data_IF_888834026329
#
_entry.id   IF_888834026329
#
_cell.length_a   1.000
_cell.length_b   1.000
_cell.length_c   1.000
_cell.angle_alpha   90.00
_cell.angle_beta   90.00
_cell.angle_gamma   90.00
#
_symmetry.space_group_name_H-M   'P 1'
#
loop_
_entity.id
_entity.type
_entity.pdbx_description
1 polymer ?
#
# COMPACT_ATOMS: atom_id res chain seq x y z
N UNK A 1 28.38 11.36 -3.04
CA UNK A 1 27.58 11.40 -1.52
C UNK A 1 26.23 11.14 -2.09
N UNK A 2 25.92 11.08 -3.16
CA UNK A 2 24.21 11.07 -3.39
C UNK A 2 24.14 9.52 -3.70
N UNK A 3 24.58 8.34 -4.19
CA UNK A 3 24.48 7.07 -3.74
C UNK A 3 23.87 5.92 -2.42
N UNK A 4 24.61 6.86 -1.50
CA UNK A 4 24.16 6.58 -0.27
C UNK A 4 22.96 6.74 0.20
N UNK A 5 22.27 7.86 0.06
CA UNK A 5 21.34 8.69 0.58
C UNK A 5 20.07 7.97 -0.43
N UNK A 6 20.43 7.72 -1.97
CA UNK A 6 19.00 7.09 -2.72
C UNK A 6 19.16 5.56 -2.09
N UNK A 7 20.54 5.18 -1.59
CA UNK A 7 20.20 3.33 -0.86
C UNK A 7 19.53 3.09 0.21
N UNK A 8 19.94 4.73 1.10
CA UNK A 8 18.79 4.71 2.62
C UNK A 8 17.43 5.21 1.70
N UNK A 9 16.91 5.99 1.50
CA UNK A 9 15.87 6.23 0.63
C UNK A 9 14.88 5.16 0.38
N UNK A 10 15.43 4.38 -0.74
CA UNK A 10 14.68 2.94 -1.49
C UNK A 10 14.79 2.09 -0.27
N UNK A 11 15.39 1.84 0.75
CA UNK A 11 15.36 1.00 2.13
C UNK A 11 14.43 1.43 3.10
N UNK A 12 13.81 2.75 3.34
CA UNK A 12 13.18 3.12 3.51
C UNK A 12 11.79 2.90 3.22
N UNK A 13 11.91 3.26 2.09
CA UNK A 13 10.27 2.71 1.05
C UNK A 13 10.11 1.58 0.92
N UNK A 14 10.95 0.20 1.19
CA UNK A 14 11.06 -0.80 0.74
C UNK A 14 10.30 -1.49 2.59
N UNK A 15 10.73 -0.80 3.29
CA UNK A 15 10.13 -0.77 4.65
C UNK A 15 9.34 -0.82 5.08
N UNK A 16 8.25 0.43 4.41
CA UNK A 16 7.00 1.04 4.78
C UNK A 16 6.01 -0.15 3.65
N UNK A 17 6.54 0.03 2.31
CA UNK A 17 6.03 -0.98 1.36
C UNK A 17 5.63 -2.21 2.17
N UNK A 18 6.71 -3.00 3.01
CA UNK A 18 5.98 -4.31 3.88
C UNK A 18 5.27 -3.95 5.07
N UNK A 19 5.54 -3.26 5.83
CA UNK A 19 4.63 -2.76 6.79
C UNK A 19 3.08 -2.24 6.11
N UNK A 20 2.75 -1.78 4.65
CA UNK A 20 1.50 -1.57 4.34
C UNK A 20 0.79 -3.11 4.24
N UNK A 21 1.66 -3.48 3.10
CA UNK A 21 1.45 -5.05 3.31
C UNK A 21 1.19 -6.31 3.92
N UNK A 22 1.55 -5.61 5.02
CA UNK A 22 1.29 -6.63 6.18
C UNK A 22 -0.16 -6.53 6.83
N UNK A 23 -0.30 -4.92 6.63
CA UNK A 23 -1.51 -4.79 6.98
C UNK A 23 -2.64 -4.77 6.07
N UNK A 24 -2.73 -5.15 4.78
CA UNK A 24 -3.34 -4.92 4.25
C UNK A 24 -3.89 -6.85 3.90
N UNK A 25 -2.21 -7.20 4.03
CA UNK A 25 -2.79 -8.95 4.52
C UNK A 25 -3.87 -9.48 6.00
N UNK A 26 -3.59 -8.60 6.85
CA UNK A 26 -4.02 -8.96 7.73
C UNK A 26 -5.59 -8.58 8.02
N UNK A 27 -5.77 -7.46 7.01
CA UNK A 27 -7.19 -6.23 6.68
C UNK A 27 -7.80 -7.79 5.82
N UNK A 28 -7.06 -8.16 4.85
CA UNK A 28 -8.20 -9.43 4.15
C UNK A 28 -8.61 -10.36 4.58
N UNK A 29 -7.20 -11.16 5.94
CA UNK A 29 -7.87 -11.96 6.44
C UNK A 29 -9.12 -11.83 7.33
N UNK A 30 -8.95 -10.85 8.08
CA UNK A 30 -10.01 -10.45 8.71
C UNK A 30 -11.41 -10.27 8.16
N UNK A 31 -11.78 -9.70 6.71
CA UNK A 31 -12.33 -9.93 6.10
C UNK A 31 -12.81 -10.84 5.86
N UNK A 32 -11.92 -11.76 5.26
CA UNK A 32 -12.46 -13.47 5.21
C UNK A 32 -12.90 -14.19 6.02
N UNK A 33 -12.55 -13.70 7.74
CA UNK A 33 -13.33 -14.51 8.36
C UNK A 33 -14.41 -13.77 9.51
N UNK A 34 -14.86 -13.04 8.55
CA UNK A 34 -16.02 -12.24 9.13
C UNK A 34 -16.96 -12.58 8.32
N UNK A 35 -18.66 -12.17 8.72
CA UNK A 35 -19.32 -12.65 8.10
C UNK A 35 -20.17 -11.12 7.60
N UNK A 36 -19.69 -9.93 7.78
CA UNK A 36 -19.86 -8.56 7.45
C UNK A 36 -18.40 -7.96 7.22
N UNK A 37 -19.13 -6.41 6.53
CA UNK A 37 -17.87 -5.70 6.70
C UNK A 37 -17.17 -4.98 7.70
N UNK A 38 -16.07 -5.33 8.06
CA UNK A 38 -15.38 -4.99 8.90
C UNK A 38 -14.97 -3.60 8.98
N UNK A 39 -14.61 -2.54 9.57
CA UNK A 39 -14.47 -0.79 9.84
C UNK A 39 -12.56 -1.04 10.01
N UNK A 40 -12.03 -1.99 10.53
CA UNK A 40 -10.35 -2.06 10.68
C UNK A 40 -9.91 -2.11 8.74
N UNK A 41 -10.51 -3.23 8.13
CA UNK A 41 -10.48 -3.49 6.90
C UNK A 41 -10.93 -2.46 5.82
N UNK A 42 -11.76 -1.90 6.10
CA UNK A 42 -12.05 -0.48 4.83
C UNK A 42 -10.88 0.59 5.57
N UNK A 43 -10.66 0.86 6.70
CA UNK A 43 -9.80 1.33 6.89
C UNK A 43 -8.22 1.20 6.55
N UNK A 44 -8.09 0.09 6.62
CA UNK A 44 -6.72 -0.63 6.01
C UNK A 44 -6.40 0.10 4.30
N UNK A 45 -7.80 -0.63 3.97
CA UNK A 45 -7.82 -0.39 2.51
C UNK A 45 -7.81 1.07 1.83
N UNK A 46 -8.06 1.85 2.76
CA UNK A 46 -7.63 3.03 2.48
C UNK A 46 -6.43 3.94 2.25
N UNK A 47 -6.01 3.18 3.93
CA UNK A 47 -4.71 3.44 4.03
C UNK A 47 -3.96 2.81 2.77
N UNK A 48 -4.00 1.59 2.18
CA UNK A 48 -3.26 1.33 1.04
C UNK A 48 -3.17 1.91 0.03
N UNK A 49 -4.80 2.30 -0.61
CA UNK A 49 -4.87 3.68 -1.42
C UNK A 49 -4.28 4.84 -1.17
N UNK A 50 -4.45 5.55 -0.04
CA UNK A 50 -3.47 6.37 0.24
C UNK A 50 -2.06 6.42 -0.45
N UNK A 51 -1.01 4.94 0.21
CA UNK A 51 0.13 4.88 0.09
C UNK A 51 0.48 5.11 -1.06
N UNK A 52 -0.30 4.23 -1.60
CA UNK A 52 -0.14 3.71 -3.31
C UNK A 52 0.07 5.03 -3.86
N UNK A 53 -0.83 6.27 -3.97
CA UNK A 53 -0.91 7.45 -4.67
C UNK A 53 0.00 8.02 -3.64
N UNK A 54 0.93 8.13 -2.67
CA UNK A 54 1.70 8.86 -1.90
C UNK A 54 2.96 8.40 -2.35
N UNK A 55 3.32 7.08 -2.49
CA UNK A 55 3.94 6.54 -3.06
C UNK A 55 4.85 6.79 -4.33
N UNK A 56 3.43 6.69 -4.92
CA UNK A 56 3.78 7.19 -6.97
C UNK A 56 4.18 8.51 -6.82
N UNK A 57 3.50 9.65 -6.09
CA UNK A 57 3.78 10.90 -6.29
C UNK A 57 5.24 11.28 -5.61
N UNK A 58 5.77 10.89 -4.55
CA UNK A 58 6.99 11.00 -4.02
C UNK A 58 8.60 10.20 -4.76
N UNK A 59 7.91 9.18 -4.85
CA UNK A 59 9.09 8.28 -5.73
C UNK A 59 9.03 8.53 -6.90
N UNK A 60 8.10 8.87 -8.07
CA UNK A 60 8.30 8.94 -9.12
C UNK A 60 8.53 9.77 -9.76
N UNK A 61 7.89 10.92 -8.82
CA UNK A 61 7.77 12.21 -9.31
C UNK A 61 8.98 13.02 -8.78
N UNK A 62 9.03 13.39 -7.66
CA UNK A 62 9.87 14.15 -6.64
C UNK A 62 11.31 13.72 -6.48
N UNK A 63 11.84 12.27 -6.63
CA UNK A 63 13.05 11.81 -5.80
C UNK A 63 13.67 12.03 -7.33
N UNK A 64 13.02 11.47 -8.63
CA UNK A 64 13.97 12.10 -9.82
C UNK A 64 15.06 12.98 -9.96
N UNK A 65 14.27 14.06 -9.61
CA UNK A 65 14.03 15.53 -9.88
C UNK A 65 15.35 15.49 -8.30
N UNK A 66 15.33 15.19 -7.60
CA UNK A 66 16.06 15.21 -6.37
C UNK A 66 17.30 14.59 -6.62
N UNK A 67 17.23 13.13 -7.34
CA UNK A 67 18.64 12.45 -7.03
C UNK A 67 19.33 12.57 -8.42
N UNK A 68 18.76 12.58 -9.54
CA UNK A 68 18.87 13.02 -11.14
C UNK A 68 19.24 11.29 -11.45
N UNK A 69 18.39 10.07 -10.87
CA UNK A 69 17.97 9.28 -11.46
C UNK A 69 17.39 9.54 -12.04
N UNK A 70 16.82 8.42 -12.88
CA UNK A 70 15.74 8.33 -13.91
C UNK A 70 14.84 8.15 -13.85
N UNK A 71 13.61 8.44 -13.70
CA UNK A 71 12.10 7.49 -13.51
C UNK A 71 11.83 5.84 -13.73
N UNK A 72 12.78 5.92 -14.79
CA UNK A 72 12.87 4.19 -15.17
C UNK A 72 13.53 3.15 -14.66
N UNK A 73 14.66 3.92 -13.85
CA UNK A 73 15.36 2.72 -12.67
C UNK A 73 14.57 3.17 -11.52
N UNK A 74 14.03 4.03 -11.31
CA UNK A 74 13.20 3.98 -9.59
C UNK A 74 11.95 3.36 -9.75
N UNK A 75 11.67 3.38 -11.30
CA UNK A 75 10.25 2.18 -11.21
C UNK A 75 10.60 0.78 -11.73
N UNK A 76 12.11 0.43 -12.29
CA UNK A 76 12.09 -1.02 -12.30
C UNK A 76 12.76 -1.20 -10.55
N UNK A 77 13.29 -0.79 -9.80
CA UNK A 77 13.60 -0.93 -8.09
C UNK A 77 12.46 -0.97 -7.21
N UNK A 78 11.54 -0.19 -7.33
CA UNK A 78 10.22 0.00 -6.72
C UNK A 78 9.24 -0.81 -7.12
N UNK A 79 8.83 -1.26 -8.71
CA UNK A 79 8.03 -2.09 -8.93
C UNK A 79 7.03 -3.62 -8.48
N UNK A 80 8.33 -4.17 -8.31
CA UNK A 80 8.26 -5.50 -7.50
C UNK A 80 7.16 -5.32 -5.87
N UNK A 81 7.88 -3.88 -5.38
CA UNK A 81 7.16 -3.77 -4.00
C UNK A 81 5.56 -3.02 -4.48
N UNK A 82 5.36 -1.99 -5.26
CA UNK A 82 4.03 -1.76 -5.70
C UNK A 82 3.28 -2.70 -6.15
N UNK A 83 3.61 -3.52 -6.72
CA UNK A 83 2.54 -4.43 -7.36
C UNK A 83 2.23 -5.19 -6.22
N UNK A 84 2.91 -5.72 -5.52
CA UNK A 84 2.62 -6.10 -4.08
C UNK A 84 1.26 -5.56 -3.47
N UNK A 85 2.02 -4.09 -2.80
CA UNK A 85 0.74 -3.74 -2.14
C UNK A 85 -0.41 -3.66 -2.90
N UNK A 86 -0.31 -3.33 -4.53
CA UNK A 86 -1.48 -2.97 -5.13
C UNK A 86 -2.49 -4.70 -5.14
N UNK A 87 -1.38 -5.46 -5.73
CA UNK A 87 -2.88 -6.79 -5.29
C UNK A 87 -2.71 -7.30 -3.98
N UNK A 88 -2.74 -6.87 -2.65
CA UNK A 88 -3.18 -6.93 -1.60
C UNK A 88 -4.14 -5.84 -1.63
N UNK A 89 -4.25 -4.70 -1.77
CA UNK A 89 -5.00 -3.89 -1.56
C UNK A 89 -6.21 -3.92 -2.35
N UNK A 90 -5.77 -5.01 -3.61
CA UNK A 90 -7.28 -5.41 -4.66
C UNK A 90 -8.14 -6.70 -3.98
N UNK A 91 -6.94 -7.49 -3.39
CA UNK A 91 -7.64 -8.79 -2.48
C UNK A 91 -8.34 -7.99 -1.32
N UNK A 92 -7.97 -7.40 -0.49
CA UNK A 92 -8.53 -7.10 0.74
C UNK A 92 -9.93 -6.24 0.74
N UNK A 93 -9.98 -4.98 -0.69
CA UNK A 93 -11.18 -4.77 -1.28
C UNK A 93 -11.91 -5.61 -1.92
N UNK A 94 -11.77 -6.63 -2.72
CA UNK A 94 -12.39 -7.85 -3.19
C UNK A 94 -12.91 -8.35 -2.24
N UNK A 95 -12.51 -8.66 -0.92
CA UNK A 95 -12.92 -9.45 0.06
C UNK A 95 -14.04 -8.81 0.64
N UNK A 96 -13.69 -7.47 1.25
CA UNK A 96 -15.12 -6.52 1.53
C UNK A 96 -16.06 -6.12 0.86
N UNK A 97 -15.38 -6.46 -0.28
CA UNK A 97 -16.77 -5.72 -1.43
C UNK A 97 -17.77 -6.85 -1.58
N UNK A 98 -17.52 -8.10 -1.31
CA UNK A 98 -18.12 -9.31 -1.19
C UNK A 98 -18.87 -9.57 -0.43
N UNK A 99 -18.48 -8.94 1.20
CA UNK A 99 -19.25 -8.88 2.17
C UNK A 99 -20.62 -8.42 2.41
N UNK A 100 -22.25 -8.27 3.07
CA UNK A 100 -22.64 -7.43 3.10
C UNK A 100 -22.58 -6.32 4.07
N UNK A 101 -22.54 -4.87 3.95
CA UNK A 101 -22.95 -4.42 5.07
C UNK A 101 -23.08 -4.46 6.52
N UNK A 102 -21.96 -3.73 7.54
CA UNK A 102 -22.98 -3.98 8.75
C UNK A 102 -23.87 -3.34 9.28
N UNK A 103 -25.03 -4.13 9.98
CA UNK A 103 -26.23 -3.19 10.37
C UNK A 103 -25.87 -3.07 11.60
N UNK A 104 -25.81 -1.95 11.71
CA UNK A 104 -25.33 -0.97 13.30
C UNK A 104 -26.74 -1.28 13.83
N UNK A 105 -26.87 -1.89 15.35
CA UNK A 105 -27.83 -1.47 16.02
C UNK A 105 -28.49 -0.12 16.28
N UNK A 106 -29.26 0.35 15.77
CA UNK A 106 -30.53 1.77 15.80
C UNK A 106 -30.45 1.93 17.27
N UNK A 107 -29.88 2.51 18.10
CA UNK A 107 -29.95 2.62 19.70
C UNK A 107 -30.73 4.14 19.24
#
# INVERSE_FOLDING_TARGET
MGAGIINMLARIGIVIDVLVSVLLVISGYAAYECEERHEFAIIASFVGVGFVVIEFVLFYTWLPDLTGCTGEELLIAGAPFLSLVLLFLVLALYYQLKLPGKKYPRF
#
